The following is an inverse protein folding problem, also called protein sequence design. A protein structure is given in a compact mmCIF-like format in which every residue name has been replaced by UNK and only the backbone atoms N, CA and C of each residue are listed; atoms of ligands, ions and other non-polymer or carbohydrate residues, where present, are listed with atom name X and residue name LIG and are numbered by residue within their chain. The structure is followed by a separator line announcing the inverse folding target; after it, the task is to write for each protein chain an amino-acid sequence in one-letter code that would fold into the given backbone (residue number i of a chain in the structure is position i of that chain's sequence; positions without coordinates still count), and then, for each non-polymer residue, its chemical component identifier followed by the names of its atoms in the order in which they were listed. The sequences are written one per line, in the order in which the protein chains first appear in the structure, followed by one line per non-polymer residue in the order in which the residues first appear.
data_IF_347002986466
#
_entry.id   IF_347002986466
#
_cell.length_a   1.000
_cell.length_b   1.000
_cell.length_c   1.000
_cell.angle_alpha   90.00
_cell.angle_beta   90.00
_cell.angle_gamma   90.00
#
_symmetry.space_group_name_H-M   'P 1'
#
loop_
_entity.id
_entity.type
_entity.pdbx_description
1 polymer ?
#
# COMPACT_ATOMS: atom_id res chain seq x y z
N UNK A 1 -25.76 -53.53 -24.80
CA UNK A 1 -26.06 -52.18 -25.39
C UNK A 1 -26.57 -51.01 -24.67
N UNK A 2 -27.11 -51.79 -23.55
CA UNK A 2 -27.22 -50.37 -22.19
C UNK A 2 -26.00 -49.46 -22.03
N UNK A 3 -25.16 -50.80 -21.40
CA UNK A 3 -24.10 -50.13 -20.99
C UNK A 3 -22.95 -48.99 -21.88
N UNK A 4 -23.31 -49.41 -22.83
CA UNK A 4 -22.35 -49.00 -24.12
C UNK A 4 -22.76 -47.37 -24.75
N UNK A 5 -24.03 -47.57 -24.51
CA UNK A 5 -25.11 -46.33 -24.87
C UNK A 5 -24.69 -45.44 -23.67
N UNK A 6 -24.62 -45.90 -22.21
CA UNK A 6 -24.69 -45.29 -21.12
C UNK A 6 -23.27 -44.49 -21.03
N UNK A 7 -21.77 -45.29 -21.57
CA UNK A 7 -20.66 -44.95 -21.71
C UNK A 7 -20.50 -43.79 -22.77
N UNK A 8 -21.14 -44.03 -23.72
CA UNK A 8 -21.49 -43.04 -25.10
C UNK A 8 -21.83 -41.67 -24.25
N UNK A 9 -23.13 -41.44 -23.67
CA UNK A 9 -23.73 -40.40 -23.28
C UNK A 9 -22.70 -39.97 -22.01
N UNK A 10 -22.27 -40.43 -21.38
CA UNK A 10 -21.15 -39.61 -20.34
C UNK A 10 -20.18 -39.79 -21.13
N UNK A 11 -19.31 -39.95 -21.92
CA UNK A 11 -18.49 -39.30 -22.91
C UNK A 11 -18.60 -38.02 -23.54
N UNK A 12 -20.00 -38.05 -23.99
CA UNK A 12 -20.36 -36.86 -25.10
C UNK A 12 -20.90 -35.94 -23.89
N UNK A 13 -21.26 -36.00 -22.62
CA UNK A 13 -21.06 -35.36 -21.62
C UNK A 13 -19.60 -34.52 -21.05
N UNK A 14 -18.66 -35.46 -20.96
CA UNK A 14 -17.45 -34.96 -20.50
C UNK A 14 -16.90 -34.04 -21.40
N UNK A 15 -17.53 -34.34 -22.74
CA UNK A 15 -16.81 -33.63 -23.88
C UNK A 15 -17.06 -32.23 -24.29
N UNK A 16 -18.86 -32.17 -23.52
CA UNK A 16 -19.39 -30.88 -23.44
C UNK A 16 -19.13 -30.12 -22.68
N UNK A 17 -19.06 -30.80 -21.11
CA UNK A 17 -17.92 -29.96 -20.27
C UNK A 17 -16.46 -29.53 -20.59
N UNK A 18 -16.01 -30.19 -21.50
CA UNK A 18 -14.70 -29.97 -21.77
C UNK A 18 -14.75 -28.84 -22.37
N UNK A 19 -15.87 -28.86 -23.66
CA UNK A 19 -15.47 -27.66 -24.78
C UNK A 19 -16.37 -26.26 -24.27
N UNK A 20 -17.14 -26.21 -23.08
CA UNK A 20 -17.56 -25.31 -22.12
C UNK A 20 -16.36 -24.74 -21.17
N UNK A 21 -15.61 -25.28 -20.54
CA UNK A 21 -14.58 -24.97 -19.92
C UNK A 21 -13.33 -24.07 -20.80
N UNK A 22 -13.64 -24.77 -22.11
CA UNK A 22 -11.89 -23.97 -22.77
C UNK A 22 -12.95 -22.70 -23.46
N UNK A 23 -13.98 -22.87 -23.57
CA UNK A 23 -14.90 -21.44 -24.07
C UNK A 23 -15.04 -20.70 -23.10
N UNK A 24 -15.27 -20.81 -21.99
CA UNK A 24 -15.15 -19.77 -20.74
C UNK A 24 -13.62 -19.61 -20.49
N UNK A 25 -12.82 -20.42 -20.49
CA UNK A 25 -11.30 -20.22 -19.88
C UNK A 25 -11.01 -18.85 -21.36
N UNK A 26 -11.34 -19.26 -22.41
CA UNK A 26 -10.99 -18.17 -23.91
C UNK A 26 -11.54 -17.01 -23.62
N UNK A 27 -13.01 -16.68 -22.67
CA UNK A 27 -13.76 -15.47 -22.72
C UNK A 27 -12.98 -14.43 -21.41
N UNK A 28 -12.59 -15.74 -20.68
CA UNK A 28 -12.11 -15.22 -19.00
C UNK A 28 -10.23 -14.28 -19.57
N UNK A 29 -10.12 -14.89 -21.18
CA UNK A 29 -8.56 -14.72 -20.88
C UNK A 29 -8.90 -13.68 -22.10
N UNK A 30 -9.48 -13.41 -22.86
CA UNK A 30 -10.20 -12.19 -23.78
C UNK A 30 -10.34 -10.85 -22.85
N UNK A 31 -11.33 -10.95 -21.86
CA UNK A 31 -11.79 -10.28 -20.64
C UNK A 31 -10.63 -9.42 -20.27
N UNK A 32 -9.76 -10.37 -19.37
CA UNK A 32 -8.48 -9.97 -19.07
C UNK A 32 -7.64 -9.41 -20.09
N UNK A 33 -7.29 -9.58 -21.11
CA UNK A 33 -6.77 -8.93 -22.42
C UNK A 33 -7.13 -7.73 -22.73
N UNK A 34 -8.53 -7.74 -22.66
CA UNK A 34 -9.08 -5.89 -22.74
C UNK A 34 -8.83 -5.21 -21.71
N UNK A 35 -9.11 -5.65 -20.26
CA UNK A 35 -9.03 -4.80 -19.15
C UNK A 35 -7.60 -4.39 -18.51
N UNK A 36 -6.64 -5.41 -19.04
CA UNK A 36 -5.31 -4.95 -19.12
C UNK A 36 -4.74 -4.06 -20.17
N UNK A 37 -5.19 -4.12 -21.07
CA UNK A 37 -5.25 -3.01 -22.33
C UNK A 37 -5.71 -1.77 -21.93
N UNK A 38 -7.12 -1.38 -21.46
CA UNK A 38 -7.41 -0.21 -20.75
C UNK A 38 -6.87 0.27 -19.59
N UNK A 39 -6.59 -0.64 -18.86
CA UNK A 39 -5.60 0.08 -17.96
C UNK A 39 -4.58 0.44 -18.17
N UNK A 40 -3.26 -0.04 -19.01
CA UNK A 40 -2.44 0.73 -19.86
C UNK A 40 -2.74 1.79 -20.26
N UNK A 41 -4.06 2.07 -20.61
CA UNK A 41 -3.80 3.28 -21.38
C UNK A 41 -4.39 4.28 -20.73
N UNK A 42 -5.11 3.84 -19.36
CA UNK A 42 -5.23 4.89 -18.05
C UNK A 42 -3.61 5.34 -17.51
N UNK A 43 -3.40 4.38 -17.52
CA UNK A 43 -1.61 4.67 -16.74
C UNK A 43 -1.29 5.57 -17.50
N UNK A 44 -1.00 5.14 -18.79
CA UNK A 44 -0.61 6.25 -19.82
C UNK A 44 -0.90 7.53 -19.82
N UNK A 45 -2.18 8.02 -19.34
CA UNK A 45 -2.94 9.03 -19.32
C UNK A 45 -2.93 9.77 -18.58
N UNK A 46 -2.66 9.42 -17.30
CA UNK A 46 -2.33 9.52 -15.68
C UNK A 46 -0.74 10.08 -16.04
N UNK A 47 -0.45 9.51 -16.32
CA UNK A 47 1.23 9.73 -16.82
C UNK A 47 1.60 11.23 -17.42
N UNK A 48 0.85 11.57 -18.88
CA UNK A 48 0.88 12.69 -19.06
C UNK A 48 0.12 13.74 -18.37
N UNK A 49 -0.89 13.64 -17.72
CA UNK A 49 -1.63 14.49 -16.93
C UNK A 49 -0.57 14.74 -15.51
N UNK A 50 -0.11 14.10 -15.00
CA UNK A 50 1.08 14.33 -14.16
C UNK A 50 1.82 14.78 -14.44
N UNK A 51 2.81 15.16 -16.19
CA UNK A 51 3.74 15.70 -16.61
C UNK A 51 3.26 17.14 -16.68
N UNK A 52 2.19 17.58 -16.90
CA UNK A 52 1.01 18.89 -17.54
C UNK A 52 0.97 19.45 -15.79
N UNK A 53 0.48 18.80 -15.14
CA UNK A 53 0.48 19.02 -13.58
C UNK A 53 1.91 19.69 -13.40
N UNK A 54 2.47 19.13 -13.47
CA UNK A 54 3.79 19.64 -13.01
C UNK A 54 4.65 20.99 -13.34
N UNK A 55 4.46 20.76 -14.78
CA UNK A 55 4.66 22.03 -15.48
C UNK A 55 3.92 23.58 -15.27
N UNK A 56 2.32 23.46 -15.08
CA UNK A 56 1.66 24.11 -14.03
C UNK A 56 2.07 24.63 -12.52
N UNK A 57 2.95 23.39 -12.02
CA UNK A 57 2.83 23.59 -10.56
C UNK A 57 4.51 24.41 -10.44
N UNK A 58 5.42 23.91 -11.39
CA UNK A 58 6.03 24.76 -11.86
C UNK A 58 6.00 26.17 -11.88
N UNK A 59 5.39 26.48 -13.33
CA UNK A 59 4.71 27.98 -13.37
C UNK A 59 4.28 28.59 -12.25
N UNK A 60 2.93 28.16 -11.48
CA UNK A 60 2.65 28.72 -10.54
C UNK A 60 3.99 29.04 -9.57
N UNK A 61 4.75 28.11 -9.05
CA UNK A 61 5.56 28.26 -8.02
C UNK A 61 6.65 29.58 -8.43
N UNK A 62 7.04 29.46 -9.42
CA UNK A 62 8.08 30.45 -10.44
C UNK A 62 7.53 31.64 -10.09
N UNK A 63 5.96 31.73 -10.15
CA UNK A 63 5.33 33.15 -10.88
C UNK A 63 5.50 33.57 -9.47
N UNK A 64 4.74 32.75 -8.31
CA UNK A 64 4.60 33.20 -6.83
C UNK A 64 5.75 33.69 -6.24
N UNK A 65 7.12 32.76 -6.69
CA UNK A 65 8.12 32.25 -5.57
C UNK A 65 8.81 33.72 -4.87
N UNK A 66 8.49 34.70 -5.81
CA UNK A 66 9.09 36.26 -4.62
C UNK A 66 8.25 37.14 -3.82
N UNK A 67 7.09 37.14 -3.72
CA UNK A 67 5.46 37.69 -3.27
C UNK A 67 4.73 36.47 -3.49
N UNK A 68 4.41 35.42 -2.37
CA UNK A 68 3.59 34.82 -2.86
C UNK A 68 1.96 35.03 -2.31
N UNK A 69 0.67 35.39 -2.89
CA UNK A 69 -0.41 35.56 -2.78
C UNK A 69 -0.94 34.63 -2.21
N UNK A 70 -1.65 34.58 -1.01
CA UNK A 70 -3.06 33.71 -0.22
C UNK A 70 -3.12 32.52 -1.23
N UNK A 71 -3.91 33.39 -2.76
CA UNK A 71 -4.68 32.71 -3.82
C UNK A 71 -3.45 31.77 -4.48
N UNK A 72 -2.18 32.19 -4.69
CA UNK A 72 -1.18 31.12 -5.55
C UNK A 72 -0.51 30.05 -4.61
N UNK A 73 -0.93 30.77 -3.15
CA UNK A 73 -0.35 29.53 -2.12
C UNK A 73 -1.53 28.40 -1.94
N UNK A 74 -2.47 28.30 -2.52
CA UNK A 74 -4.06 27.83 -2.54
C UNK A 74 -3.61 26.79 -3.82
N UNK A 75 -3.55 27.56 -4.59
CA UNK A 75 -3.40 26.90 -6.40
C UNK A 75 -2.04 25.77 -6.27
N UNK A 76 -1.13 26.28 -5.89
CA UNK A 76 0.08 25.56 -5.63
C UNK A 76 -0.47 23.91 -4.46
N UNK A 77 -1.17 24.45 -3.31
CA UNK A 77 -1.23 22.93 -2.72
C UNK A 77 -2.30 22.31 -3.38
N UNK A 78 -3.43 22.60 -4.63
CA UNK A 78 -4.17 21.77 -5.22
C UNK A 78 -3.55 21.11 -6.24
N UNK A 79 -2.78 22.17 -6.94
CA UNK A 79 -1.76 21.36 -7.69
C UNK A 79 -1.01 20.20 -6.99
N UNK A 80 -0.43 20.45 -6.00
CA UNK A 80 0.18 19.11 -5.21
C UNK A 80 -0.59 17.93 -4.81
N UNK A 81 -1.72 18.32 -4.69
CA UNK A 81 -3.18 17.54 -3.88
C UNK A 81 -3.39 16.64 -5.51
N UNK A 82 -3.75 17.05 -6.56
CA UNK A 82 -3.94 16.65 -7.72
C UNK A 82 -2.69 15.58 -8.36
N UNK A 83 -1.65 16.00 -7.79
CA UNK A 83 -0.27 15.34 -8.49
C UNK A 83 -0.49 13.80 -7.87
N UNK A 84 -0.34 14.12 -6.41
CA UNK A 84 -0.44 12.83 -4.93
C UNK A 84 -1.42 11.84 -5.33
N UNK A 85 -2.65 12.68 -5.78
CA UNK A 85 -4.17 11.52 -6.27
C UNK A 85 -3.81 10.72 -7.46
N UNK A 86 -2.55 11.73 -8.71
CA UNK A 86 -2.72 10.72 -9.90
C UNK A 86 -1.74 9.30 -9.74
N UNK A 87 -0.60 9.74 -8.49
CA UNK A 87 0.12 8.95 -7.88
C UNK A 87 -0.74 8.04 -7.49
N UNK A 88 -1.45 7.96 -6.69
CA UNK A 88 -2.09 6.83 -5.98
C UNK A 88 -3.06 5.93 -6.76
N UNK A 89 -3.93 6.91 -7.98
CA UNK A 89 -4.22 6.43 -9.26
C UNK A 89 -3.58 4.86 -10.11
N UNK A 90 -2.58 6.08 -10.39
CA UNK A 90 -1.43 5.41 -11.24
C UNK A 90 -0.92 3.98 -10.52
N UNK A 91 -0.45 4.09 -8.99
CA UNK A 91 -0.48 2.92 -8.53
C UNK A 91 -1.13 1.72 -7.81
N UNK A 92 -3.03 2.19 -7.97
CA UNK A 92 -3.61 1.12 -7.58
C UNK A 92 -4.17 0.36 -9.36
N UNK A 93 -4.11 1.00 -10.21
CA UNK A 93 -3.90 0.85 -11.84
C UNK A 93 -2.43 0.00 -11.90
N UNK A 94 -1.88 0.09 -11.27
CA UNK A 94 -0.69 -0.67 -11.80
C UNK A 94 -0.64 -2.15 -10.67
N UNK A 95 -1.35 -2.39 -9.28
CA UNK A 95 -1.64 -3.37 -8.80
C UNK A 95 -2.54 -3.92 -9.34
N UNK A 96 -3.64 -3.16 -9.99
CA UNK A 96 -4.72 -4.09 -10.67
C UNK A 96 -3.87 -4.48 -12.09
N UNK A 97 -3.20 -4.17 -12.86
CA UNK A 97 -2.51 -5.14 -13.77
C UNK A 97 -1.82 -5.99 -13.28
N UNK A 98 -1.02 -5.86 -12.02
CA UNK A 98 -0.08 -6.57 -11.75
C UNK A 98 -0.96 -8.01 -10.83
N UNK A 99 -2.12 -7.93 -10.70
CA UNK A 99 -3.17 -8.59 -9.58
C UNK A 99 -3.57 -9.59 -11.10
N UNK A 100 -4.00 -9.13 -12.42
CA UNK A 100 -5.07 -9.45 -13.03
C UNK A 100 -3.35 -10.51 -13.80
N UNK A 101 -2.03 -10.16 -14.38
CA UNK A 101 -1.17 -10.79 -14.89
C UNK A 101 -1.03 -12.24 -13.94
N UNK A 102 -1.19 -12.15 -12.52
CA UNK A 102 -0.87 -13.63 -11.50
C UNK A 102 -2.10 -14.26 -11.71
N UNK A 103 -3.40 -14.42 -13.09
CA UNK A 103 -3.64 -15.25 -13.18
C UNK A 103 -3.57 -16.67 -12.84
N UNK A 104 -4.25 -17.15 -12.10
CA UNK A 104 -4.15 -18.35 -11.64
C UNK A 104 -2.72 -18.87 -10.87
N UNK A 105 -2.18 -18.15 -10.30
CA UNK A 105 -0.87 -18.42 -9.28
C UNK A 105 -1.59 -19.04 -8.17
N UNK A 106 -1.35 -19.87 -7.60
CA UNK A 106 -2.12 -20.28 -6.03
C UNK A 106 -2.17 -18.90 -5.19
N UNK A 107 -3.78 -18.71 -5.12
CA UNK A 107 -3.87 -18.17 -4.04
C UNK A 107 -2.90 -18.18 -3.15
N UNK A 108 -1.70 -16.93 -2.28
CA UNK A 108 -1.15 -16.89 -1.38
C UNK A 108 -1.77 -17.26 -0.17
N UNK A 109 -1.64 -18.65 0.31
CA UNK A 109 -2.44 -18.90 1.75
C UNK A 109 -1.85 -17.91 2.60
N UNK A 110 -3.05 -17.07 2.56
CA UNK A 110 -2.96 -16.25 4.30
C UNK A 110 -2.00 -16.68 5.57
N UNK A 111 -0.71 -17.19 5.49
CA UNK A 111 -0.12 -17.68 6.18
C UNK A 111 -0.42 -16.51 7.34
N UNK A 112 -1.50 -16.86 8.44
CA UNK A 112 -1.56 -15.98 9.94
C UNK A 112 -2.51 -15.21 10.07
N UNK A 113 -3.86 -15.23 9.53
CA UNK A 113 -4.97 -14.03 9.84
C UNK A 113 -6.23 -15.43 10.17
N UNK A 114 -7.12 -15.47 10.92
CA UNK A 114 -8.15 -16.30 11.60
C UNK A 114 -9.14 -15.35 11.22
N UNK A 115 -10.28 -15.91 11.02
CA UNK A 115 -11.25 -14.63 10.77
C UNK A 115 -11.61 -14.32 12.19
N UNK A 116 -12.07 -12.90 12.42
CA UNK A 116 -12.61 -12.36 13.86
C UNK A 116 -14.12 -13.06 13.91
N UNK A 117 -14.23 -13.91 13.92
CA UNK A 117 -15.44 -14.16 14.84
C UNK A 117 -16.36 -14.79 15.84
N UNK A 118 -17.33 -14.15 16.28
CA UNK A 118 -18.00 -14.65 17.63
C UNK A 118 -17.53 -15.02 18.96
N UNK A 119 -18.03 -14.17 19.99
CA UNK A 119 -17.61 -14.05 21.53
C UNK A 119 -19.08 -15.28 21.71
N UNK A 120 -17.98 -16.62 22.28
CA UNK A 120 -18.79 -17.34 23.13
C UNK A 120 -17.87 -18.10 24.09
N UNK A 121 -18.45 -17.79 25.45
CA UNK A 121 -17.38 -17.60 26.62
C UNK A 121 -16.48 -18.74 27.28
N UNK A 122 -16.13 -18.84 28.51
CA UNK A 122 -15.28 -19.33 29.22
C UNK A 122 -14.31 -20.43 29.10
N UNK A 123 -13.27 -20.28 29.17
CA UNK A 123 -12.39 -20.80 30.09
C UNK A 123 -11.00 -20.11 30.14
N UNK A 124 -10.56 -20.47 31.33
CA UNK A 124 -9.25 -19.60 32.50
C UNK A 124 -8.17 -20.29 31.99
N UNK A 125 -7.54 -19.85 30.92
CA UNK A 125 -6.09 -20.64 31.08
C UNK A 125 -5.03 -19.23 29.90
N UNK A 126 -4.02 -18.91 30.58
CA UNK A 126 -2.31 -18.12 30.19
C UNK A 126 -3.05 -17.25 29.37
N UNK A 127 -2.43 -16.01 29.50
CA UNK A 127 -1.80 -15.27 28.76
C UNK A 127 -0.83 -15.58 27.71
N UNK A 128 -0.60 -15.10 26.50
CA UNK A 128 0.66 -15.59 25.49
C UNK A 128 1.82 -14.78 26.26
N UNK A 129 2.68 -15.85 26.25
CA UNK A 129 4.23 -15.35 26.65
C UNK A 129 4.73 -14.50 25.30
N UNK A 130 4.77 -13.57 25.45
CA UNK A 130 5.71 -12.53 24.40
C UNK A 130 6.95 -13.20 25.06
N UNK A 131 7.62 -13.70 24.05
CA UNK A 131 9.05 -13.85 24.31
C UNK A 131 9.61 -12.68 23.20
N UNK A 132 10.62 -12.20 24.20
CA UNK A 132 11.14 -10.87 23.62
C UNK A 132 11.28 -9.66 24.59
N UNK A 133 10.23 -9.48 25.43
CA UNK A 133 10.26 -8.48 26.25
C UNK A 133 10.16 -8.28 27.50
N UNK A 134 10.88 -8.32 28.34
CA UNK A 134 10.74 -8.22 29.81
C UNK A 134 9.48 -7.49 30.31
N UNK A 135 8.43 -7.55 31.20
CA UNK A 135 7.09 -7.12 31.80
C UNK A 135 7.86 -5.89 32.75
N UNK A 136 7.17 -4.97 32.20
CA UNK A 136 7.80 -3.66 33.47
C UNK A 136 6.34 -3.63 34.70
N UNK A 137 7.15 -4.14 35.59
CA UNK A 137 6.19 -3.64 36.60
C UNK A 137 7.17 -3.84 37.98
N UNK A 138 6.93 -2.30 38.56
CA UNK A 138 7.61 -2.51 40.08
C UNK A 138 7.96 -3.45 41.04
N UNK A 139 9.06 -2.62 41.49
CA UNK A 139 9.94 -2.69 42.62
C UNK A 139 9.78 -1.01 43.34
N UNK A 140 9.04 -0.89 44.12
CA UNK A 140 9.40 0.12 45.55
C UNK A 140 10.94 0.09 45.91
N UNK A 141 11.81 1.18 46.18
CA UNK A 141 13.23 0.93 46.78
C UNK A 141 13.82 2.00 45.74
N UNK A 142 13.82 2.86 46.54
CA UNK A 142 15.09 3.68 46.61
C UNK A 142 16.86 3.66 45.98
N UNK A 143 16.80 4.38 45.44
CA UNK A 143 18.30 5.18 45.12
C UNK A 143 18.53 6.04 44.45
N UNK A 144 19.38 7.03 44.20
CA UNK A 144 19.80 8.04 43.21
C UNK A 144 20.57 7.61 42.33
N UNK A 145 20.73 8.26 41.44
CA UNK A 145 21.62 8.44 40.72
C UNK A 145 21.83 8.24 38.67
N UNK A 146 22.05 9.12 37.86
CA UNK A 146 22.32 9.22 36.66
C UNK A 146 21.14 9.45 35.44
N UNK A 147 21.12 10.25 34.50
CA UNK A 147 20.80 10.07 33.36
C UNK A 147 21.29 9.24 32.36
N UNK A 148 20.58 8.70 31.63
CA UNK A 148 21.42 7.89 30.02
C UNK A 148 22.08 8.84 29.62
N UNK A 149 23.67 8.18 29.10
CA UNK A 149 24.95 8.70 28.73
C UNK A 149 24.39 8.49 27.28
N UNK A 150 23.72 9.94 26.72
CA UNK A 150 23.90 9.78 25.00
C UNK A 150 24.65 9.45 24.15
N UNK A 151 25.21 8.16 23.47
CA UNK A 151 26.23 7.29 23.04
C UNK A 151 25.39 8.34 21.27
N UNK A 152 26.66 9.12 21.04
CA UNK A 152 26.81 10.16 19.59
C UNK A 152 26.55 11.32 19.25
N UNK A 153 27.10 12.16 20.30
CA UNK A 153 26.69 13.28 19.96
C UNK A 153 27.58 14.38 20.72
N UNK A 154 29.06 14.96 20.34
CA UNK A 154 29.42 15.34 20.81
C UNK A 154 29.27 16.99 21.36
N UNK A 155 29.28 17.59 22.77
CA UNK A 155 28.55 18.54 23.23
C UNK A 155 29.42 19.73 22.03
N UNK A 156 28.04 20.68 21.77
CA UNK A 156 28.66 21.79 22.07
C UNK A 156 29.34 23.00 22.31
N UNK A 157 30.49 23.76 22.26
CA UNK A 157 31.15 23.97 23.28
C UNK A 157 30.57 25.75 23.32
N UNK A 158 30.24 26.01 23.99
CA UNK A 158 29.22 27.33 24.37
C UNK A 158 29.61 28.73 23.61
N UNK A 159 28.07 29.06 23.44
CA UNK A 159 28.04 31.30 23.54
C UNK A 159 28.42 31.24 24.31
N UNK A 160 29.48 31.93 25.19
CA UNK A 160 29.11 32.92 25.67
C UNK A 160 29.19 34.06 25.73
N UNK A 161 28.49 34.64 25.28
CA UNK A 161 28.33 36.42 25.04
C UNK A 161 28.66 36.41 26.07
N UNK A 162 29.89 37.83 26.20
CA UNK A 162 29.75 38.66 27.41
C UNK A 162 30.50 40.12 26.18
N UNK A 163 29.40 40.92 25.83
CA UNK A 163 30.04 42.36 25.61
C UNK A 163 29.60 42.84 27.44
N UNK A 164 30.09 44.38 27.77
CA UNK A 164 30.62 45.31 27.43
C UNK A 164 31.84 46.10 27.49
N UNK A 165 32.01 47.12 26.75
CA UNK A 165 32.62 48.46 27.50
C UNK A 165 34.47 48.41 27.52
N UNK A 166 34.88 49.55 26.95
CA UNK A 166 36.30 50.48 26.80
C UNK A 166 37.81 49.82 26.72
N UNK A 167 38.82 50.54 25.96
CA UNK A 167 38.72 51.67 25.76
C UNK A 167 40.02 51.41 24.07
#
# INVERSE_FOLDING_TARGET
MEKELEKVKSALDDFRKKLVDVVMKGKDEADRVTKSAQIRIEIGSLKRQKKDLFEELGEAFYGSYKKPGKKDEANIAELVAHVKEIDKRSAALNRQLKAGARGKAQTPKRRGRPAKGASTGTSKAAAPKRRGRPAKGASTGTSKAAAPKRRGRPPKAGQEVKTPDEK
#
